data_IF_137606512971
#
_entry.id   IF_137606512971
#
_cell.length_a   1.000
_cell.length_b   1.000
_cell.length_c   1.000
_cell.angle_alpha   90.00
_cell.angle_beta   90.00
_cell.angle_gamma   90.00
#
_symmetry.space_group_name_H-M   'P 1'
#
loop_
_entity.id
_entity.type
_entity.pdbx_description
1 polymer ?
#
# COMPACT_ATOMS: atom_id res chain seq x y z
N UNK A 1 2.34 -35.80 -15.00
CA UNK A 1 3.16 -34.06 -15.54
C UNK A 1 4.64 -34.96 -14.99
N UNK A 2 5.44 -34.93 -15.69
CA UNK A 2 6.50 -35.53 -15.40
C UNK A 2 7.49 -34.98 -14.64
N UNK A 3 8.51 -35.27 -13.73
CA UNK A 3 9.14 -34.71 -12.90
C UNK A 3 10.21 -33.17 -13.58
N UNK A 4 10.87 -33.99 -15.04
CA UNK A 4 11.35 -33.27 -16.04
C UNK A 4 10.97 -31.95 -16.34
N UNK A 5 9.49 -31.74 -16.64
CA UNK A 5 8.71 -30.87 -17.03
C UNK A 5 8.56 -29.62 -15.95
N UNK A 6 8.65 -30.03 -14.81
CA UNK A 6 8.11 -29.23 -13.67
C UNK A 6 9.20 -28.56 -13.17
N UNK A 7 10.71 -29.12 -13.50
CA UNK A 7 12.11 -28.71 -13.21
C UNK A 7 12.00 -27.63 -14.09
N UNK A 8 11.76 -27.50 -15.61
CA UNK A 8 12.58 -26.80 -16.62
C UNK A 8 11.54 -25.75 -16.46
N UNK A 9 10.43 -26.17 -16.18
CA UNK A 9 9.57 -24.56 -15.52
C UNK A 9 9.75 -23.67 -14.32
N UNK A 10 10.46 -24.74 -13.21
CA UNK A 10 10.75 -23.67 -12.65
C UNK A 10 12.32 -23.23 -11.95
N UNK A 11 12.57 -23.59 -13.63
CA UNK A 11 13.93 -22.95 -14.08
C UNK A 11 14.18 -21.85 -14.74
N UNK A 12 12.76 -21.96 -15.60
CA UNK A 12 12.54 -20.64 -16.67
C UNK A 12 11.90 -19.83 -15.77
N UNK A 13 10.70 -19.94 -15.11
CA UNK A 13 10.32 -19.19 -14.02
C UNK A 13 11.48 -18.35 -13.66
N UNK A 14 11.95 -19.12 -12.35
CA UNK A 14 13.54 -18.14 -12.20
C UNK A 14 14.63 -17.53 -13.01
N UNK A 15 14.70 -18.26 -14.32
CA UNK A 15 15.08 -16.98 -15.26
C UNK A 15 14.71 -15.74 -15.17
N UNK A 16 12.70 -15.82 -15.88
CA UNK A 16 12.33 -14.64 -16.03
C UNK A 16 12.49 -13.40 -15.16
N UNK A 17 11.96 -14.26 -13.23
CA UNK A 17 11.93 -13.24 -12.23
C UNK A 17 13.20 -12.65 -11.88
N UNK A 18 14.56 -12.98 -12.12
CA UNK A 18 15.67 -12.84 -12.06
C UNK A 18 16.12 -11.72 -12.62
N UNK A 19 16.07 -12.02 -14.13
CA UNK A 19 16.26 -11.00 -15.32
C UNK A 19 14.90 -9.53 -15.24
N UNK A 20 13.71 -9.91 -14.49
CA UNK A 20 12.83 -8.26 -14.58
C UNK A 20 12.91 -8.05 -13.30
N UNK A 21 13.39 -8.67 -12.35
CA UNK A 21 13.81 -8.18 -11.43
C UNK A 21 14.96 -7.23 -11.49
N UNK A 22 16.00 -7.70 -12.03
CA UNK A 22 17.59 -6.91 -12.53
C UNK A 22 17.52 -5.79 -13.42
N UNK A 23 16.34 -5.63 -14.26
CA UNK A 23 15.75 -4.55 -15.12
C UNK A 23 14.91 -3.75 -14.60
N UNK A 24 14.37 -4.21 -12.99
CA UNK A 24 13.35 -2.86 -13.06
C UNK A 24 12.14 -3.32 -14.17
N UNK A 25 11.78 -4.08 -14.37
CA UNK A 25 10.80 -4.41 -15.33
C UNK A 25 9.77 -4.74 -14.34
N UNK A 26 8.07 -5.04 -15.03
CA UNK A 26 6.63 -5.27 -14.55
C UNK A 26 6.96 -6.83 -13.81
N UNK A 27 7.69 -6.69 -13.04
CA UNK A 27 8.17 -8.16 -11.93
C UNK A 27 6.69 -8.54 -11.32
N UNK A 28 5.42 -7.37 -11.12
CA UNK A 28 4.17 -7.58 -10.50
C UNK A 28 3.79 -8.86 -11.82
N UNK A 29 3.61 -8.26 -13.05
CA UNK A 29 2.59 -8.99 -14.22
C UNK A 29 3.97 -10.47 -14.45
N UNK A 30 5.20 -10.24 -14.10
CA UNK A 30 5.88 -10.93 -14.76
C UNK A 30 5.58 -12.37 -13.77
N UNK A 31 5.08 -12.45 -12.37
CA UNK A 31 4.81 -13.11 -11.33
C UNK A 31 3.10 -13.64 -12.02
N UNK A 32 2.48 -12.74 -12.17
CA UNK A 32 0.95 -13.05 -12.83
C UNK A 32 0.55 -14.16 -13.70
N UNK A 33 1.74 -13.82 -14.78
CA UNK A 33 1.39 -14.38 -15.66
C UNK A 33 2.11 -16.06 -15.41
N UNK A 34 3.11 -16.25 -14.31
CA UNK A 34 3.51 -17.63 -13.97
C UNK A 34 2.24 -18.14 -12.95
N UNK A 35 2.08 -17.26 -12.25
CA UNK A 35 1.35 -17.80 -11.42
C UNK A 35 0.40 -16.93 -10.64
N UNK A 36 -1.34 -16.80 -10.99
CA UNK A 36 -1.92 -15.58 -10.79
C UNK A 36 -2.04 -15.60 -9.20
N UNK A 37 -2.02 -16.91 -8.79
CA UNK A 37 -2.46 -16.93 -6.97
C UNK A 37 -1.34 -16.48 -6.07
N UNK A 38 -0.08 -15.94 -6.72
CA UNK A 38 1.17 -15.42 -6.10
C UNK A 38 1.76 -16.43 -5.28
N UNK A 39 1.57 -17.78 -5.51
CA UNK A 39 2.66 -19.14 -4.90
C UNK A 39 3.69 -18.95 -5.03
N UNK A 40 4.10 -18.82 -6.34
CA UNK A 40 5.66 -19.09 -6.52
C UNK A 40 6.22 -17.41 -6.19
N UNK A 41 5.86 -16.07 -5.75
CA UNK A 41 6.03 -15.78 -5.06
C UNK A 41 6.51 -15.78 -3.72
N UNK A 42 6.33 -16.37 -2.96
CA UNK A 42 6.52 -16.74 -1.28
C UNK A 42 8.02 -18.00 -1.61
N UNK A 43 8.03 -18.68 -2.56
CA UNK A 43 9.07 -19.66 -2.47
C UNK A 43 10.24 -18.61 -3.72
N UNK A 44 9.82 -17.66 -4.24
CA UNK A 44 10.96 -16.80 -5.12
C UNK A 44 11.50 -16.32 -4.15
N UNK A 45 11.22 -15.73 -2.58
CA UNK A 45 11.86 -15.46 -1.39
C UNK A 45 12.69 -16.10 -1.56
N UNK A 46 12.85 -17.30 -1.30
CA UNK A 46 14.09 -18.00 -0.30
C UNK A 46 15.27 -17.97 -1.12
N UNK A 47 15.40 -17.51 -2.86
CA UNK A 47 16.40 -17.89 -3.79
C UNK A 47 16.70 -16.40 -3.95
N UNK A 48 15.62 -15.56 -4.29
CA UNK A 48 16.04 -14.32 -4.64
C UNK A 48 16.20 -12.96 -3.26
N UNK A 49 16.73 -12.53 -2.74
CA UNK A 49 17.00 -11.75 -1.71
C UNK A 49 16.86 -10.53 -2.36
N UNK A 50 15.58 -9.63 -1.37
CA UNK A 50 15.07 -8.84 -2.25
C UNK A 50 14.08 -8.27 -2.99
N UNK A 51 13.90 -9.56 -4.05
CA UNK A 51 13.06 -9.54 -4.23
C UNK A 51 11.21 -9.04 -3.69
N UNK A 52 11.26 -9.08 -2.11
CA UNK A 52 9.96 -8.20 -1.86
C UNK A 52 9.65 -6.96 -2.25
N UNK A 53 10.98 -5.91 -2.07
CA UNK A 53 11.03 -4.87 -1.94
C UNK A 53 10.73 -4.97 -3.51
N UNK A 54 11.09 -5.12 -4.56
CA UNK A 54 11.06 -5.28 -6.15
C UNK A 54 10.01 -5.23 -6.69
N UNK A 55 9.28 -6.59 -6.48
CA UNK A 55 8.05 -7.06 -6.37
C UNK A 55 7.05 -5.61 -5.91
N UNK A 56 7.53 -5.47 -4.14
CA UNK A 56 6.19 -3.93 -3.41
C UNK A 56 6.37 -3.10 -4.65
N UNK A 57 7.65 -2.78 -5.10
CA UNK A 57 7.49 -1.58 -6.03
C UNK A 57 6.42 -1.43 -7.08
N UNK A 58 6.88 -2.21 -8.05
CA UNK A 58 5.70 -2.67 -9.03
C UNK A 58 4.99 -3.12 -8.84
N UNK A 59 4.16 -3.79 -7.48
CA UNK A 59 2.83 -4.14 -7.66
C UNK A 59 1.98 -2.17 -6.97
N UNK A 60 2.91 -1.76 -6.35
CA UNK A 60 2.25 -0.49 -6.00
C UNK A 60 2.23 0.41 -7.58
N UNK A 61 2.94 0.79 -8.39
CA UNK A 61 2.86 1.61 -9.33
C UNK A 61 1.93 0.38 -10.30
N UNK A 62 1.46 -0.59 -10.16
CA UNK A 62 0.43 -0.99 -11.18
C UNK A 62 -0.63 -0.58 -10.65
N UNK A 63 -0.58 -0.87 -9.09
CA UNK A 63 -1.73 0.22 -8.06
C UNK A 63 -2.21 1.13 -8.17
N UNK A 64 -1.54 2.11 -8.30
CA UNK A 64 -1.23 3.30 -8.81
C UNK A 64 -1.73 3.76 -9.78
N UNK A 65 -1.37 2.78 -10.86
CA UNK A 65 -1.61 3.48 -12.41
C UNK A 65 -3.52 2.73 -12.68
N UNK A 66 -3.95 1.63 -12.08
CA UNK A 66 -5.34 1.12 -11.99
C UNK A 66 -6.21 2.09 -10.94
N UNK A 67 -5.82 2.54 -10.27
CA UNK A 67 -6.46 3.42 -9.29
C UNK A 67 -6.76 4.99 -10.54
N UNK A 68 -5.33 5.04 -11.14
CA UNK A 68 -5.71 6.55 -12.09
C UNK A 68 -6.73 6.10 -13.14
N UNK A 69 -7.07 5.10 -13.77
CA UNK A 69 -7.92 4.32 -15.09
C UNK A 69 -9.10 4.05 -13.68
N UNK A 70 -9.40 4.06 -12.92
CA UNK A 70 -11.30 4.42 -11.97
C UNK A 70 -10.74 2.49 -11.84
N UNK A 71 -10.22 1.89 -11.92
CA UNK A 71 -10.15 0.10 -11.57
C UNK A 71 -9.66 -0.27 -10.50
N UNK A 72 -10.26 0.33 -8.72
CA UNK A 72 -10.05 0.70 -7.61
C UNK A 72 -10.12 -1.08 -7.05
N UNK A 73 -10.64 -1.90 -7.52
CA UNK A 73 -11.08 -3.05 -7.21
C UNK A 73 -9.80 -4.11 -7.64
N UNK A 74 -9.49 -3.46 -8.85
CA UNK A 74 -8.14 -4.15 -9.35
C UNK A 74 -6.97 -3.96 -8.48
N UNK A 75 -6.62 -2.35 -8.31
CA UNK A 75 -5.81 -2.27 -7.30
C UNK A 75 -5.52 -2.52 -6.16
N UNK A 76 -6.84 -3.24 -5.28
CA UNK A 76 -7.00 -3.49 -4.30
C UNK A 76 -6.35 -5.00 -4.26
N UNK A 77 -6.97 -5.55 -5.39
CA UNK A 77 -6.86 -7.49 -5.43
C UNK A 77 -5.63 -7.35 -5.41
N UNK A 78 -4.50 -6.38 -6.38
CA UNK A 78 -2.97 -6.26 -6.11
C UNK A 78 -2.25 -6.21 -5.01
N UNK A 79 -2.96 -5.57 -3.65
CA UNK A 79 -2.35 -5.02 -2.60
C UNK A 79 -2.54 -6.33 -1.45
N UNK A 80 -3.67 -6.47 -1.66
CA UNK A 80 -4.26 -7.75 -0.67
C UNK A 80 -3.43 -8.83 -0.53
N UNK A 81 -2.44 -9.59 -1.19
CA UNK A 81 -1.95 -10.65 -1.29
C UNK A 81 -0.36 -10.13 -0.09
N UNK A 82 -0.08 -8.58 -0.41
CA UNK A 82 1.50 -8.48 0.39
C UNK A 82 1.25 -7.71 1.66
N UNK A 83 0.02 -8.35 2.63
CA UNK A 83 -0.52 -7.21 3.67
C UNK A 83 0.12 -8.71 4.63
N UNK A 84 0.02 -10.10 3.98
CA UNK A 84 0.46 -11.44 4.70
C UNK A 84 1.87 -11.40 4.94
N UNK A 85 2.93 -10.60 3.94
CA UNK A 85 4.06 -10.85 4.42
C UNK A 85 5.33 -9.70 5.21
N UNK A 86 5.78 -10.02 5.88
CA UNK A 86 6.24 -9.24 7.20
C UNK A 86 7.00 -8.38 6.55
N UNK A 87 7.65 -7.96 5.41
CA UNK A 87 8.62 -7.23 4.64
C UNK A 87 7.73 -6.32 3.98
N UNK A 88 6.84 -6.58 3.57
CA UNK A 88 5.63 -5.53 2.81
C UNK A 88 4.71 -5.01 3.58
N UNK A 89 4.33 -5.75 4.81
CA UNK A 89 3.08 -5.59 5.21
C UNK A 89 2.52 -3.78 5.54
N UNK A 90 3.95 -3.65 6.20
CA UNK A 90 3.46 -2.06 6.32
C UNK A 90 3.38 -0.84 5.56
N UNK A 91 3.55 -0.98 4.33
CA UNK A 91 3.55 -0.20 3.03
C UNK A 91 2.01 -1.16 2.13
N UNK A 92 1.92 -1.98 2.02
CA UNK A 92 0.62 -2.50 2.08
C UNK A 92 -0.50 -2.24 2.63
N UNK A 93 -0.54 -2.31 3.81
CA UNK A 93 -1.52 -1.50 4.72
C UNK A 93 -1.71 0.31 4.47
N UNK A 94 -0.48 0.59 4.02
CA UNK A 94 -0.85 2.05 4.34
C UNK A 94 -1.23 2.66 2.54
N UNK A 95 -0.90 1.67 1.60
CA UNK A 95 -1.41 1.48 0.43
C UNK A 95 -3.16 1.38 -0.10
N UNK A 96 -3.45 0.64 0.76
CA UNK A 96 -4.77 0.15 1.12
C UNK A 96 -5.57 0.90 1.34
N UNK A 97 -5.33 1.23 3.14
CA UNK A 97 -5.83 2.44 3.55
C UNK A 97 -5.97 3.76 2.79
N UNK A 98 -5.29 3.87 1.69
CA UNK A 98 -5.55 5.13 1.17
C UNK A 98 -6.53 4.85 0.27
N UNK A 99 -6.16 3.50 -0.67
CA UNK A 99 -7.28 3.31 -1.78
C UNK A 99 -8.53 2.86 -1.43
N UNK A 100 -8.85 2.50 -0.36
CA UNK A 100 -10.09 2.60 0.42
C UNK A 100 -10.64 4.07 0.47
N UNK A 101 -9.83 4.73 1.14
CA UNK A 101 -9.93 6.25 1.00
C UNK A 101 -10.44 7.22 -0.26
N UNK A 102 -9.71 6.56 -0.92
CA UNK A 102 -10.08 7.44 -2.56
C UNK A 102 -11.10 6.90 -2.99
N UNK A 103 -11.81 5.64 -2.49
CA UNK A 103 -12.59 5.00 -3.16
C UNK A 103 -14.07 5.56 -2.31
N UNK A 104 -14.12 6.68 -1.13
CA UNK A 104 -14.92 6.82 -0.27
C UNK A 104 -15.31 6.21 0.50
N UNK A 105 -14.80 4.91 0.79
CA UNK A 105 -14.43 3.76 1.91
C UNK A 105 -14.06 4.44 2.85
N UNK A 106 -14.84 4.84 3.47
CA UNK A 106 -14.12 5.59 4.74
C UNK A 106 -13.64 4.76 5.98
N UNK A 107 -15.05 4.20 6.40
CA UNK A 107 -15.19 3.11 7.32
C UNK A 107 -13.94 1.92 7.24
N UNK A 108 -14.05 1.16 6.12
CA UNK A 108 -12.61 0.32 6.00
C UNK A 108 -11.12 0.77 6.04
N UNK A 109 -11.57 2.15 5.36
CA UNK A 109 -9.92 2.89 5.57
C UNK A 109 -10.03 3.12 6.54
N UNK A 110 -10.68 3.46 7.82
CA UNK A 110 -10.30 3.53 9.02
C UNK A 110 -10.40 1.99 9.88
N UNK A 111 -10.41 1.04 9.42
CA UNK A 111 -10.20 -0.40 10.37
C UNK A 111 -8.55 -0.57 9.65
N UNK A 112 -8.35 -0.45 8.13
CA UNK A 112 -7.33 -0.28 7.68
C UNK A 112 -5.97 0.48 8.28
N UNK A 113 -6.06 1.76 8.57
CA UNK A 113 -5.09 3.09 9.35
C UNK A 113 -5.05 2.39 10.71
N UNK A 114 -6.39 1.86 11.52
CA UNK A 114 -5.78 1.46 12.90
C UNK A 114 -4.22 0.39 12.83
N UNK A 115 -4.39 -0.80 12.04
CA UNK A 115 -3.44 -1.70 12.29
C UNK A 115 -2.21 -1.31 11.86
N UNK A 116 -2.28 -0.16 10.64
CA UNK A 116 -1.29 0.97 10.64
C UNK A 116 -0.38 1.56 11.66
N UNK A 117 -1.25 1.89 12.25
CA UNK A 117 -0.90 3.17 13.58
C UNK A 117 -0.80 1.87 14.78
N UNK A 118 -0.43 0.67 14.72
CA UNK A 118 -0.67 -0.35 15.79
C UNK A 118 1.11 -0.45 15.36
N UNK A 119 1.77 -0.33 14.24
CA UNK A 119 3.18 -0.26 13.79
C UNK A 119 3.85 1.21 14.21
N UNK A 120 3.32 2.27 14.10
CA UNK A 120 3.59 3.68 14.19
C UNK A 120 2.06 4.58 15.36
N UNK A 121 1.52 4.19 16.52
CA UNK A 121 1.06 5.23 16.83
C UNK A 121 1.31 6.73 16.23
N UNK A 122 2.09 7.15 16.04
CA UNK A 122 2.46 8.27 15.91
C UNK A 122 2.83 8.97 14.44
N UNK A 123 2.48 7.55 13.09
CA UNK A 123 2.20 8.42 11.76
C UNK A 123 1.85 9.25 11.30
N UNK A 124 2.28 10.60 10.96
CA UNK A 124 1.62 11.95 10.82
C UNK A 124 0.58 11.36 9.34
N UNK A 125 0.84 10.52 8.40
CA UNK A 125 0.41 10.32 7.49
C UNK A 125 -0.85 9.49 7.35
N UNK A 126 -0.68 8.41 8.27
CA UNK A 126 -2.09 7.83 8.90
C UNK A 126 -2.68 8.13 9.67
N UNK A 127 -2.35 8.99 10.70
CA UNK A 127 -3.24 10.05 11.65
C UNK A 127 -3.87 11.36 10.56
N UNK A 128 -2.72 12.14 9.94
CA UNK A 128 -4.04 12.45 8.69
C UNK A 128 -4.80 12.13 7.75
N UNK A 129 -4.95 10.88 7.05
CA UNK A 129 -5.73 10.17 6.50
C UNK A 129 -6.69 9.62 7.52
N UNK A 130 -6.89 9.03 9.11
CA UNK A 130 -7.67 9.18 9.81
C UNK A 130 -8.81 10.10 9.74
N UNK A 131 -7.80 11.38 10.04
CA UNK A 131 -8.16 12.49 10.45
C UNK A 131 -9.36 13.07 9.13
N UNK A 132 -9.18 12.67 7.80
CA UNK A 132 -10.15 12.95 6.73
C UNK A 132 -10.70 12.00 6.63
N UNK A 133 -10.84 10.42 6.86
CA UNK A 133 -12.25 9.83 6.59
C UNK A 133 -13.15 10.08 7.80
N UNK A 134 -12.67 10.52 9.53
CA UNK A 134 -13.87 10.48 10.19
C UNK A 134 -14.12 12.09 9.83
N UNK A 135 -13.46 13.18 9.09
CA UNK A 135 -14.24 14.46 8.68
C UNK A 135 -15.58 14.27 7.49
N UNK A 136 -15.07 13.28 6.78
CA UNK A 136 -15.99 12.75 5.13
C UNK A 136 -17.50 11.64 5.84
N UNK A 137 -17.02 11.17 7.56
CA UNK A 137 -17.63 10.54 8.01
C UNK A 137 -19.06 11.64 9.08
N UNK A 138 -18.44 13.09 9.06
CA UNK A 138 -19.41 14.04 9.76
C UNK A 138 -18.70 14.00 11.41
N UNK A 139 -17.88 13.11 11.64
CA UNK A 139 -16.96 13.15 12.75
C UNK A 139 -16.01 14.05 12.91
N UNK A 140 -16.46 15.79 13.07
CA UNK A 140 -15.85 16.56 13.17
C UNK A 140 -14.65 16.85 14.39
N UNK A 141 -15.75 16.26 15.61
CA UNK A 141 -14.61 16.47 16.74
C UNK A 141 -13.25 15.22 16.41
N UNK A 142 -13.49 13.94 15.65
CA UNK A 142 -12.84 13.27 16.32
C UNK A 142 -11.75 13.63 15.11
N UNK A 143 -12.31 13.89 13.82
CA UNK A 143 -11.05 14.46 12.67
C UNK A 143 -10.29 15.55 13.16
N UNK A 144 -10.81 16.30 14.14
CA UNK A 144 -10.01 17.39 14.66
C UNK A 144 -8.69 17.09 15.75
N UNK A 145 -8.89 16.44 16.47
CA UNK A 145 -8.03 15.76 17.64
C UNK A 145 -6.86 14.97 16.60
N UNK A 146 -7.15 13.95 15.65
CA UNK A 146 -6.45 13.56 14.82
C UNK A 146 -5.52 14.30 13.75
N UNK A 147 -6.41 15.42 13.19
CA UNK A 147 -5.32 15.97 11.91
C UNK A 147 -4.46 17.39 13.53
N UNK A 148 -4.99 17.72 14.22
CA UNK A 148 -3.89 18.62 15.34
C UNK A 148 -2.79 17.55 15.52
N UNK A 149 -3.19 16.47 16.15
CA UNK A 149 -2.29 15.74 16.30
C UNK A 149 -1.13 15.08 14.94
N UNK A 150 -1.18 14.84 13.41
CA UNK A 150 -1.02 14.54 12.76
C UNK A 150 0.00 16.16 12.24
N UNK A 151 -0.54 17.33 12.22
CA UNK A 151 -0.02 18.13 12.03
C UNK A 151 0.94 18.93 13.09
N UNK A 152 0.59 18.84 14.30
CA UNK A 152 1.78 18.94 15.43
C UNK A 152 3.37 17.86 15.33
N UNK A 153 2.90 17.06 14.97
CA UNK A 153 4.28 15.71 14.79
C UNK A 153 4.74 16.64 13.46
N UNK A 154 4.28 16.28 12.09
CA UNK A 154 4.74 16.41 10.96
C UNK A 154 5.34 17.89 10.86
N UNK A 155 4.80 19.12 11.42
CA UNK A 155 5.61 20.25 11.27
C UNK A 155 7.04 19.75 11.89
N UNK A 156 7.50 19.46 12.77
CA UNK A 156 8.79 18.69 13.03
C UNK A 156 9.73 18.55 12.15
N UNK A 157 9.31 17.74 11.04
CA UNK A 157 10.00 16.79 9.81
C UNK A 157 9.61 17.04 8.31
N UNK A 158 10.36 17.86 7.63
CA UNK A 158 10.21 18.01 6.65
C UNK A 158 9.66 17.50 5.57
N UNK A 159 10.00 16.06 5.66
CA UNK A 159 9.27 14.91 5.06
C UNK A 159 7.97 14.75 5.00
N UNK A 160 7.14 15.20 5.93
CA UNK A 160 5.73 15.27 6.06
C UNK A 160 5.01 16.44 5.94
N UNK A 161 6.05 17.41 5.01
CA UNK A 161 5.38 17.98 4.36
C UNK A 161 3.99 18.19 3.73
N UNK A 162 3.73 17.14 3.20
CA UNK A 162 2.33 16.80 2.41
C UNK A 162 1.45 16.74 3.37
N UNK A 163 1.52 15.86 4.47
CA UNK A 163 0.57 15.51 6.10
C UNK A 163 0.42 17.09 6.20
N UNK A 164 0.88 17.92 6.69
CA UNK A 164 0.69 18.79 7.49
C UNK A 164 0.44 19.88 6.75
N UNK A 165 0.59 20.10 5.39
CA UNK A 165 -0.58 20.51 4.40
C UNK A 165 -2.16 19.95 4.49
N UNK A 166 -2.42 19.18 3.88
CA UNK A 166 -3.49 18.52 4.26
C UNK A 166 -4.39 18.37 5.73
N UNK A 167 -3.41 18.40 6.48
CA UNK A 167 -4.05 18.21 7.80
C UNK A 167 -4.54 19.69 8.13
N UNK A 168 -3.90 20.95 7.83
CA UNK A 168 -4.15 22.20 8.16
C UNK A 168 -5.39 22.52 7.29
N UNK A 169 -5.25 22.44 6.21
CA UNK A 169 -6.44 22.45 5.08
C UNK A 169 -7.71 21.93 5.73
N UNK A 170 -7.71 20.67 6.51
CA UNK A 170 -8.94 20.08 6.50
C UNK A 170 -9.54 20.83 7.85
N UNK A 171 -8.43 21.20 8.78
CA UNK A 171 -8.45 21.90 10.17
C UNK A 171 -9.29 23.14 10.20
N UNK A 172 -8.85 23.80 9.12
CA UNK A 172 -9.57 25.19 8.43
C UNK A 172 -10.80 24.84 7.65
N UNK A 173 -11.31 23.99 7.58
CA UNK A 173 -12.50 23.22 6.54
C UNK A 173 -13.95 22.91 7.81
N UNK A 174 -13.17 22.55 8.63
CA UNK A 174 -13.50 22.20 10.03
C UNK A 174 -14.69 23.47 11.06
N UNK A 175 -13.50 24.45 10.78
CA UNK A 175 -13.32 25.51 11.71
C UNK A 175 -14.10 26.53 11.20
N UNK A 176 -14.65 26.59 9.86
CA UNK A 176 -15.20 27.21 8.85
C UNK A 176 -16.36 26.98 8.30
N UNK A 177 -16.33 25.52 7.98
CA UNK A 177 -17.82 25.10 7.47
C UNK A 177 -18.89 25.13 8.36
#
# INVERSE_FOLDING_TARGET
MNVRALAQTAIAAREALESSAKHGDDVAGAILRLDPDWAIYDHAQDWLPGLADTVWNSVEQTARSEMAVGHADRAISLLVPFVADETTRGAALRRLAQTSAEMARYEEALIIVRRCLEDDPNDPQMLCLAGLCRYKLGDNDGAQVLLAKSARIARKFPEYAESLRAAQRLLLQIHFG
#
